data_IF_828622225066
#
_entry.id   IF_828622225066
#
_cell.length_a   1.000
_cell.length_b   1.000
_cell.length_c   1.000
_cell.angle_alpha   90.00
_cell.angle_beta   90.00
_cell.angle_gamma   90.00
#
_symmetry.space_group_name_H-M   'P 1'
#
loop_
_entity.id
_entity.type
_entity.pdbx_description
1 polymer ?
#
# COMPACT_ATOMS: atom_id res chain seq x y z
N UNK A 1 -0.17 20.60 15.09
CA UNK A 1 -1.82 21.26 15.76
C UNK A 1 -2.83 20.38 15.22
N UNK A 2 -2.85 20.16 14.11
CA UNK A 2 -4.15 19.63 13.59
C UNK A 2 -4.71 17.80 14.08
N UNK A 3 -3.33 17.31 14.31
CA UNK A 3 -3.56 15.98 14.79
C UNK A 3 -3.82 15.97 16.17
N UNK A 4 -3.57 17.05 16.91
CA UNK A 4 -4.01 16.94 18.62
C UNK A 4 -5.69 17.26 18.48
N UNK A 5 -5.39 18.33 17.68
CA UNK A 5 -7.21 18.68 17.58
C UNK A 5 -8.13 17.37 17.55
N UNK A 6 -7.92 16.60 16.20
CA UNK A 6 -8.79 16.06 15.51
C UNK A 6 -8.35 14.28 16.73
N UNK A 7 -7.27 14.17 17.39
CA UNK A 7 -7.38 13.26 18.77
C UNK A 7 -7.92 13.31 20.13
N UNK A 8 -8.52 14.84 20.37
CA UNK A 8 -9.23 15.31 21.32
C UNK A 8 -10.61 15.59 20.63
N UNK A 9 -11.03 15.76 20.02
CA UNK A 9 -12.65 16.29 19.23
C UNK A 9 -12.97 14.59 18.96
N UNK A 10 -12.18 13.84 18.65
CA UNK A 10 -13.45 12.37 18.30
C UNK A 10 -13.80 11.65 19.20
N UNK A 11 -12.95 11.66 20.21
CA UNK A 11 -13.60 10.86 21.58
C UNK A 11 -14.36 11.71 22.29
N UNK A 12 -14.51 13.53 22.32
CA UNK A 12 -15.48 14.22 22.72
C UNK A 12 -17.11 13.86 21.86
N UNK A 13 -16.88 13.70 20.47
CA UNK A 13 -17.65 13.56 19.79
C UNK A 13 -18.71 12.86 20.28
N UNK A 14 -17.68 11.53 20.15
CA UNK A 14 -18.20 9.77 20.63
C UNK A 14 -18.70 9.61 22.01
N UNK A 15 -18.19 10.19 23.09
CA UNK A 15 -18.95 10.08 24.18
C UNK A 15 -19.89 11.01 23.77
N UNK A 16 -20.07 12.38 23.23
CA UNK A 16 -21.83 13.26 22.93
C UNK A 16 -22.81 12.25 22.24
N UNK A 17 -22.46 11.50 21.12
CA UNK A 17 -23.21 10.78 20.63
C UNK A 17 -23.66 9.25 21.41
N UNK A 18 -22.31 8.96 22.18
CA UNK A 18 -23.41 7.82 23.45
C UNK A 18 -24.00 8.41 23.91
N UNK A 19 -24.05 9.47 24.95
CA UNK A 19 -25.35 10.29 25.58
C UNK A 19 -26.43 10.05 24.76
N UNK A 20 -26.64 10.55 23.63
CA UNK A 20 -27.28 11.31 22.64
C UNK A 20 -28.12 10.07 22.77
N UNK A 21 -27.77 9.54 21.92
CA UNK A 21 -28.27 7.79 21.12
C UNK A 21 -28.97 6.70 22.18
N UNK A 22 -27.81 6.87 23.61
CA UNK A 22 -28.41 5.97 24.90
C UNK A 22 -29.40 7.28 25.41
N UNK A 23 -29.15 8.18 25.64
CA UNK A 23 -31.22 8.94 25.65
C UNK A 23 -32.29 8.89 25.42
N UNK A 24 -31.76 8.20 23.69
CA UNK A 24 -33.17 8.38 22.68
C UNK A 24 -33.84 7.06 23.00
N UNK A 25 -32.81 6.01 22.59
CA UNK A 25 -33.24 4.72 22.78
C UNK A 25 -33.03 3.33 23.74
N UNK A 26 -32.20 4.27 24.96
CA UNK A 26 -32.05 3.60 26.42
C UNK A 26 -30.33 2.43 26.11
N UNK A 27 -29.73 2.23 27.03
CA UNK A 27 -28.50 2.03 27.34
C UNK A 27 -28.71 0.37 26.35
N UNK A 28 -29.41 -0.79 26.40
CA UNK A 28 -29.37 -2.42 26.36
C UNK A 28 -29.25 -1.71 24.30
N UNK A 29 -30.24 -1.27 23.79
CA UNK A 29 -30.61 -1.06 22.36
C UNK A 29 -28.87 -0.40 21.44
N UNK A 30 -28.12 0.65 22.64
CA UNK A 30 -26.88 0.98 22.21
C UNK A 30 -25.94 0.58 22.42
N UNK A 31 -26.21 -0.31 22.95
CA UNK A 31 -24.88 -1.87 23.14
C UNK A 31 -25.03 -2.39 22.51
N UNK A 32 -26.16 -2.84 21.71
CA UNK A 32 -26.17 -4.02 21.05
C UNK A 32 -26.09 -3.35 19.36
N UNK A 33 -26.58 -1.99 19.19
CA UNK A 33 -25.99 -1.21 17.74
C UNK A 33 -24.53 -1.43 18.08
N UNK A 34 -23.47 -1.06 18.74
CA UNK A 34 -22.68 -1.06 19.29
C UNK A 34 -21.55 -2.54 19.14
N UNK A 35 -22.47 -4.22 19.27
CA UNK A 35 -21.75 -4.90 19.26
C UNK A 35 -22.13 -5.30 17.66
N UNK A 36 -22.96 -5.13 17.37
CA UNK A 36 -23.56 -5.31 15.64
C UNK A 36 -22.16 -4.94 15.03
N UNK A 37 -21.81 -3.48 15.00
CA UNK A 37 -21.08 -2.71 14.16
C UNK A 37 -19.80 -3.05 14.23
N UNK A 38 -19.45 -3.42 15.41
CA UNK A 38 -18.31 -4.19 15.45
C UNK A 38 -18.05 -5.86 14.65
N UNK A 39 -18.83 -6.38 15.47
CA UNK A 39 -19.15 -8.20 13.97
C UNK A 39 -19.08 -7.49 12.58
N UNK A 40 -19.92 -6.56 12.31
CA UNK A 40 -19.70 -6.67 10.85
C UNK A 40 -18.81 -5.97 10.11
N UNK A 41 -18.11 -4.81 10.98
CA UNK A 41 -17.06 -4.54 10.56
C UNK A 41 -15.70 -5.57 10.65
N UNK A 42 -15.88 -6.07 11.39
CA UNK A 42 -14.89 -6.96 11.22
C UNK A 42 -14.76 -8.38 9.96
N UNK A 43 -15.68 -8.32 10.01
CA UNK A 43 -16.45 -9.62 8.76
C UNK A 43 -15.97 -8.74 7.81
N UNK A 44 -16.64 -7.17 7.48
CA UNK A 44 -15.98 -6.63 6.28
C UNK A 44 -14.54 -6.39 6.06
N UNK A 45 -13.77 -6.24 6.76
CA UNK A 45 -12.73 -5.60 6.85
C UNK A 45 -11.83 -6.90 6.33
N UNK A 46 -12.12 -7.75 7.31
CA UNK A 46 -11.47 -9.43 7.08
C UNK A 46 -12.01 -10.37 5.38
N UNK A 47 -13.15 -9.73 4.67
CA UNK A 47 -13.12 -10.38 3.57
C UNK A 47 -12.72 -8.99 2.52
N UNK A 48 -13.01 -8.12 2.48
CA UNK A 48 -11.78 -7.05 1.46
C UNK A 48 -10.66 -6.80 2.21
N UNK A 49 -10.29 -7.06 2.92
CA UNK A 49 -8.84 -7.53 3.48
C UNK A 49 -7.91 -8.65 2.77
N UNK A 50 -8.61 -9.89 2.65
CA UNK A 50 -8.44 -10.72 1.95
C UNK A 50 -8.38 -10.57 0.41
N UNK A 51 -9.41 -9.73 -0.55
CA UNK A 51 -9.21 -9.45 -1.67
C UNK A 51 -8.36 -8.27 -2.02
N UNK A 52 -7.64 -7.31 -1.10
CA UNK A 52 -6.68 -6.50 -1.13
C UNK A 52 -5.74 -6.92 -1.12
N UNK A 53 -5.22 -8.20 -0.47
CA UNK A 53 -3.96 -8.59 -0.36
C UNK A 53 -3.72 -9.29 -1.70
N UNK A 54 -4.97 -10.67 -2.61
CA UNK A 54 -5.07 -10.88 -3.30
C UNK A 54 -4.90 -10.25 -4.79
N UNK A 55 -5.17 -9.03 -4.62
CA UNK A 55 -4.99 -7.70 -5.64
C UNK A 55 -3.52 -7.52 -6.06
N UNK A 56 -3.25 -7.20 -4.59
CA UNK A 56 -1.41 -6.58 -4.35
C UNK A 56 -0.48 -7.73 -5.41
N UNK A 57 -0.86 -9.00 -4.56
CA UNK A 57 0.35 -9.78 -5.23
C UNK A 57 -0.36 -10.41 -6.12
N UNK A 58 -1.62 -10.21 -7.33
CA UNK A 58 -1.44 -10.11 -8.27
C UNK A 58 -0.86 -9.02 -9.42
N UNK A 59 -0.69 -7.67 -9.05
CA UNK A 59 0.09 -6.80 -9.24
C UNK A 59 1.24 -7.10 -9.45
N UNK A 60 2.09 -7.79 -8.66
CA UNK A 60 3.53 -8.05 -8.30
C UNK A 60 3.71 -9.04 -9.21
N UNK A 61 2.70 -9.91 -9.53
CA UNK A 61 3.31 -11.18 -10.41
C UNK A 61 3.07 -11.00 -12.14
N UNK A 62 2.29 -9.45 -12.13
CA UNK A 62 2.17 -8.88 -13.74
C UNK A 62 2.78 -7.62 -13.78
N UNK A 63 4.46 -7.33 -12.84
CA UNK A 63 5.01 -6.26 -12.83
C UNK A 63 4.13 -4.71 -13.07
N UNK A 64 3.28 -4.89 -12.42
CA UNK A 64 2.38 -3.57 -12.49
C UNK A 64 2.45 -2.96 -11.74
N UNK A 65 2.31 -1.68 -11.60
CA UNK A 65 2.42 -0.64 -10.39
C UNK A 65 1.42 -0.93 -9.65
N UNK A 66 1.51 -1.17 -8.25
CA UNK A 66 0.93 -2.08 -6.93
C UNK A 66 0.65 -0.65 -6.18
N UNK A 67 0.55 0.48 -6.59
CA UNK A 67 0.37 1.79 -6.21
C UNK A 67 -1.67 1.67 -5.61
N UNK A 68 -2.00 1.44 -6.42
CA UNK A 68 -3.81 1.30 -6.30
C UNK A 68 -3.65 0.35 -4.92
N UNK A 69 -3.79 -0.62 -5.68
CA UNK A 69 -4.17 -2.10 -4.67
C UNK A 69 -3.86 -1.53 -3.10
N UNK A 70 -2.26 -1.37 -2.91
CA UNK A 70 -1.81 -0.72 -1.67
C UNK A 70 -2.30 0.94 -0.93
N UNK A 71 -3.29 1.83 -1.34
CA UNK A 71 -3.75 2.29 -1.71
C UNK A 71 -5.30 2.34 -0.92
N UNK A 72 -5.65 1.03 -1.59
CA UNK A 72 -7.25 0.21 -1.18
C UNK A 72 -6.32 -0.28 0.03
N UNK A 73 -5.59 -1.17 0.00
CA UNK A 73 -5.15 -2.08 1.24
C UNK A 73 -4.90 -0.87 2.36
N UNK A 74 -4.32 -0.09 2.75
CA UNK A 74 -3.78 0.77 3.48
C UNK A 74 -5.66 1.75 3.94
N UNK A 75 -6.81 1.75 3.47
CA UNK A 75 -7.73 2.30 3.57
C UNK A 75 -8.69 1.66 4.49
N UNK A 76 -8.19 0.38 3.82
CA UNK A 76 -9.34 -0.89 4.72
C UNK A 76 -8.16 -1.06 5.85
N UNK A 77 -7.27 -1.23 5.94
CA UNK A 77 -6.56 -1.11 7.15
C UNK A 77 -7.22 0.20 8.48
N UNK A 78 -7.68 1.45 7.90
CA UNK A 78 -7.54 2.42 8.59
C UNK A 78 -9.02 2.17 9.11
N UNK A 79 -9.93 1.99 7.90
CA UNK A 79 -11.45 1.82 8.45
C UNK A 79 -11.36 0.14 9.73
N UNK A 80 -10.71 -0.73 9.31
CA UNK A 80 -10.70 -1.72 10.67
C UNK A 80 -10.06 -1.25 11.64
N UNK A 81 -9.32 0.05 11.94
CA UNK A 81 -8.84 0.34 12.93
C UNK A 81 -9.69 0.80 14.06
N UNK A 82 -10.60 2.10 12.63
CA UNK A 82 -11.60 2.77 13.32
C UNK A 82 -12.82 2.08 13.74
N UNK A 83 -13.40 0.74 13.09
CA UNK A 83 -14.33 0.02 13.47
C UNK A 83 -13.85 -1.08 14.61
N UNK A 84 -12.56 -0.99 15.61
CA UNK A 84 -12.14 -1.57 16.42
C UNK A 84 -12.53 -1.06 17.70
N UNK A 85 -12.08 1.12 17.73
CA UNK A 85 -12.33 1.40 18.02
C UNK A 85 -14.50 1.84 18.61
N UNK A 86 -15.09 1.66 19.56
CA UNK A 86 -16.79 0.93 19.78
C UNK A 86 -16.67 2.31 19.81
N UNK A 87 -17.84 3.25 18.31
CA UNK A 87 -18.12 4.72 18.42
C UNK A 87 -18.60 4.72 17.74
N UNK A 88 -19.68 5.82 17.81
CA UNK A 88 -21.28 5.58 16.45
C UNK A 88 -20.60 6.71 14.90
N UNK A 89 -19.49 7.74 15.29
CA UNK A 89 -18.64 8.66 14.72
C UNK A 89 -18.15 7.86 13.88
N UNK A 90 -16.75 7.15 14.32
CA UNK A 90 -15.75 6.44 14.03
C UNK A 90 -16.46 5.26 13.29
N UNK A 91 -17.18 4.25 13.75
CA UNK A 91 -17.78 3.53 12.80
C UNK A 91 -18.30 3.86 11.48
N UNK A 92 -19.27 4.75 11.55
CA UNK A 92 -19.89 5.84 10.18
C UNK A 92 -18.56 5.83 9.19
N UNK A 93 -17.63 6.36 10.01
CA UNK A 93 -16.70 6.53 9.13
C UNK A 93 -15.85 5.21 8.41
N UNK A 94 -15.70 4.79 9.40
CA UNK A 94 -15.02 3.06 9.04
C UNK A 94 -15.78 2.35 8.33
N UNK A 95 -16.72 2.43 7.94
CA UNK A 95 -18.20 1.68 7.36
C UNK A 95 -18.01 2.47 6.16
N UNK A 96 -18.06 3.92 5.67
CA UNK A 96 -17.95 4.95 4.47
C UNK A 96 -16.34 4.82 3.68
N UNK A 97 -15.31 4.46 4.71
CA UNK A 97 -13.89 3.91 4.05
C UNK A 97 -13.67 2.43 3.59
N UNK A 98 -14.40 1.71 3.90
CA UNK A 98 -14.99 0.04 3.45
C UNK A 98 -16.06 -0.15 2.23
N UNK A 99 -16.93 0.99 1.71
CA UNK A 99 -17.28 1.21 0.47
C UNK A 99 -15.92 1.68 -0.44
N UNK A 100 -16.44 0.56 -1.54
CA UNK A 100 -15.71 0.75 -2.81
C UNK A 100 -15.55 2.27 -3.57
N UNK A 101 -17.11 2.96 -3.69
CA UNK A 101 -17.05 4.39 -4.26
C UNK A 101 -16.78 5.40 -3.48
N UNK A 102 -16.81 5.44 -2.32
CA UNK A 102 -15.92 6.26 -1.21
C UNK A 102 -14.50 6.05 -1.60
N UNK A 103 -13.80 4.66 -1.00
CA UNK A 103 -12.25 5.08 -1.20
C UNK A 103 -11.80 5.31 -2.58
N UNK A 104 -12.37 4.85 -3.64
CA UNK A 104 -12.28 5.37 -5.44
C UNK A 104 -11.90 6.81 -5.17
N UNK A 105 -13.00 7.44 -4.70
CA UNK A 105 -13.46 8.98 -4.60
C UNK A 105 -11.96 9.72 -4.18
N UNK A 106 -12.04 8.93 -3.04
CA UNK A 106 -10.89 9.48 -1.89
C UNK A 106 -9.32 9.50 -2.41
N UNK A 107 -9.13 7.96 -3.07
CA UNK A 107 -8.05 8.22 -3.82
C UNK A 107 -7.56 9.00 -4.72
N UNK A 108 -8.46 9.49 -5.57
CA UNK A 108 -8.90 10.19 -7.13
C UNK A 108 -8.68 11.47 -6.49
N UNK A 109 -8.92 11.47 -5.43
CA UNK A 109 -8.78 13.46 -4.44
C UNK A 109 -7.72 12.89 -3.99
N UNK A 110 -6.95 12.42 -3.19
CA UNK A 110 -5.44 12.44 -2.78
C UNK A 110 -4.31 12.38 -4.11
N UNK A 111 -4.76 11.36 -5.18
CA UNK A 111 -3.73 11.41 -6.13
C UNK A 111 -3.51 13.18 -6.93
N UNK A 112 -4.98 14.35 -6.85
CA UNK A 112 -4.63 14.65 -7.41
C UNK A 112 -4.04 15.89 -6.54
N UNK A 113 -3.58 15.47 -5.57
CA UNK A 113 -3.24 16.73 -4.62
C UNK A 113 -1.58 16.34 -4.18
N UNK A 114 -1.45 14.96 -4.42
CA UNK A 114 -0.54 14.24 -3.66
C UNK A 114 0.33 13.92 -5.19
N UNK A 115 1.56 14.64 -5.11
CA UNK A 115 2.61 13.95 -6.91
C UNK A 115 3.26 12.90 -6.50
N UNK A 116 2.26 11.50 -6.20
CA UNK A 116 2.67 10.46 -5.99
C UNK A 116 4.11 9.90 -7.32
N UNK A 117 5.07 9.78 -6.77
CA UNK A 117 6.52 9.71 -8.06
C UNK A 117 6.09 8.07 -8.58
N UNK A 118 5.60 7.83 -9.76
CA UNK A 118 5.98 6.57 -10.00
C UNK A 118 7.24 5.60 -9.34
N UNK A 119 6.85 5.13 -8.85
CA UNK A 119 7.91 3.72 -8.72
C UNK A 119 7.69 3.00 -9.95
N UNK A 120 9.11 3.27 -10.65
CA UNK A 120 9.04 2.27 -11.77
C UNK A 120 9.73 1.39 -11.52
N UNK A 121 9.79 0.59 -11.51
CA UNK A 121 10.16 -1.04 -10.48
C UNK A 121 11.12 -1.59 -11.70
N UNK A 122 12.23 -0.82 -12.49
CA UNK A 122 13.06 -1.68 -13.43
C UNK A 122 12.94 -0.80 -14.52
N UNK A 123 14.33 -1.49 -15.25
CA UNK A 123 14.91 -0.24 -16.39
C UNK A 123 13.81 -0.98 -17.60
N UNK A 124 12.90 -0.28 -18.06
CA UNK A 124 12.10 0.13 -19.15
C UNK A 124 12.47 -1.30 -20.08
N UNK A 125 12.67 -2.08 -20.78
CA UNK A 125 12.55 -2.46 -22.36
C UNK A 125 13.47 -1.47 -23.16
N UNK A 126 14.21 -1.14 -23.08
CA UNK A 126 14.85 0.25 -23.76
C UNK A 126 14.33 -0.33 -25.67
N UNK A 127 13.32 0.15 -26.30
CA UNK A 127 13.12 -0.42 -27.60
C UNK A 127 13.80 0.25 -28.44
N UNK A 128 15.05 -0.32 -29.11
CA UNK A 128 15.85 0.33 -29.91
C UNK A 128 15.39 0.86 -31.34
N UNK A 129 13.90 0.92 -31.77
CA UNK A 129 13.67 1.21 -32.76
C UNK A 129 12.79 2.23 -32.83
N UNK A 130 12.41 3.49 -31.22
CA UNK A 130 11.78 4.18 -31.67
C UNK A 130 12.39 5.74 -32.58
N UNK A 131 11.55 5.82 -33.60
CA UNK A 131 12.61 7.02 -34.51
C UNK A 131 12.30 8.36 -34.25
N UNK A 132 11.03 8.79 -33.12
CA UNK A 132 10.44 9.95 -32.59
C UNK A 132 10.92 10.14 -31.26
N UNK A 133 11.91 9.56 -30.72
CA UNK A 133 12.52 10.20 -29.34
C UNK A 133 13.24 11.31 -29.64
N UNK A 134 12.66 12.47 -29.06
CA UNK A 134 14.11 13.37 -28.86
C UNK A 134 15.30 13.47 -28.53
N UNK A 135 16.17 13.26 -29.36
CA UNK A 135 17.34 12.57 -28.77
C UNK A 135 18.02 13.88 -26.99
N UNK A 136 18.04 13.47 -26.25
CA UNK A 136 18.38 13.86 -25.16
C UNK A 136 19.89 13.84 -25.27
N UNK A 137 20.28 14.75 -24.52
CA UNK A 137 22.01 14.68 -24.35
C UNK A 137 22.54 13.58 -24.57
N UNK A 138 23.52 13.55 -25.91
CA UNK A 138 24.21 12.24 -26.34
C UNK A 138 24.79 11.49 -25.00
N UNK A 139 24.28 10.28 -24.92
CA UNK A 139 25.07 9.54 -23.63
C UNK A 139 26.34 9.27 -24.40
N UNK A 140 27.42 10.05 -23.93
CA UNK A 140 28.57 9.72 -23.85
C UNK A 140 29.14 8.50 -24.01
N UNK A 141 29.28 7.97 -25.55
CA UNK A 141 30.00 6.50 -25.64
C UNK A 141 31.46 6.54 -24.59
N UNK A 142 31.78 5.99 -23.56
CA UNK A 142 32.95 6.16 -23.50
C UNK A 142 33.76 4.47 -23.75
N UNK A 143 34.36 5.03 -25.02
CA UNK A 143 35.46 3.75 -25.50
C UNK A 143 37.09 3.86 -24.37
N UNK A 144 36.68 3.10 -23.70
CA UNK A 144 37.52 2.45 -22.77
C UNK A 144 38.19 1.27 -23.64
N UNK A 145 39.74 2.04 -23.56
CA UNK A 145 40.65 0.56 -24.30
C UNK A 145 40.59 -0.02 -23.10
N UNK A 146 40.51 -1.08 -23.17
CA UNK A 146 41.07 -1.85 -22.16
C UNK A 146 41.70 -3.18 -22.77
N UNK A 147 43.20 -3.56 -21.92
CA UNK A 147 44.29 -4.31 -22.37
C UNK A 147 43.81 -5.59 -21.10
N UNK A 148 43.61 -6.58 -22.10
CA UNK A 148 43.06 -8.09 -21.43
C UNK A 148 44.69 -8.19 -20.40
N UNK A 149 44.91 -8.24 -19.37
CA UNK A 149 46.14 -8.84 -18.68
C UNK A 149 46.01 -10.15 -18.83
N UNK A 150 46.56 -10.71 -19.26
CA UNK A 150 46.45 -12.73 -19.52
C UNK A 150 48.02 -13.20 -18.26
N UNK A 151 47.36 -12.43 -16.79
CA UNK A 151 48.51 -13.42 -16.32
C UNK A 151 48.56 -14.59 -16.36
N UNK A 152 49.09 -15.88 -16.14
CA UNK A 152 49.15 -16.98 -16.42
C UNK A 152 49.10 -17.50 -15.28
N UNK A 153 47.73 -18.13 -15.21
CA UNK A 153 47.19 -18.49 -13.36
C UNK A 153 48.40 -19.80 -13.16
N UNK A 154 49.00 -19.32 -11.98
CA UNK A 154 49.94 -20.35 -11.22
C UNK A 154 49.10 -21.44 -10.34
N UNK A 155 49.38 -22.83 -11.32
CA UNK A 155 48.22 -23.73 -9.84
C UNK A 155 48.37 -23.29 -8.92
N UNK A 156 47.32 -23.44 -8.41
CA UNK A 156 46.97 -22.92 -6.77
C UNK A 156 47.19 -24.10 -6.03
N UNK A 157 47.38 -25.39 -6.64
CA UNK A 157 47.08 -26.94 -5.79
C UNK A 157 49.04 -27.57 -5.91
N UNK A 158 49.94 -27.76 -5.53
CA UNK A 158 50.53 -28.93 -5.80
C UNK A 158 50.02 -29.93 -6.07
N UNK A 159 50.28 -30.92 -7.06
CA UNK A 159 49.50 -31.99 -8.12
C UNK A 159 49.37 -32.95 -6.96
N UNK A 160 47.97 -32.64 -6.72
CA UNK A 160 47.17 -34.14 -6.30
C UNK A 160 47.82 -35.38 -6.89
N UNK A 161 47.87 -36.77 -6.09
CA UNK A 161 48.38 -37.92 -6.63
C UNK A 161 47.24 -38.42 -7.24
N UNK A 162 46.38 -37.83 -7.38
CA UNK A 162 44.79 -38.58 -8.36
C UNK A 162 44.55 -38.27 -9.57
N UNK A 163 45.48 -37.55 -10.16
CA UNK A 163 45.16 -37.07 -11.75
C UNK A 163 46.39 -38.00 -12.42
N UNK A 164 46.79 -38.88 -12.47
CA UNK A 164 47.62 -39.57 -13.55
C UNK A 164 46.54 -40.59 -14.00
N UNK A 165 46.45 -39.84 -15.17
CA UNK A 165 46.13 -40.68 -16.44
C UNK A 165 46.51 -39.90 -17.91
#
# INVERSE_FOLDING_TARGET
MWLFVAFLLVPLIEIGLFIQVGGWIGLWPTLGIVVLTAILGTYLVRSQGIMALNNLRGSFSRLEDPSEPLAHGAMILLAGALLLTPGFFTDGVGFALLAPPVRSALIRYLRKHIKVRRFEMGPQPEDPYNPNRPRGPRDTVIDADFHEVSEPKKPTHQGSGWTKH
#
